data_IF_178154739867
#
_entry.id   IF_178154739867
#
_cell.length_a   1.000
_cell.length_b   1.000
_cell.length_c   1.000
_cell.angle_alpha   90.00
_cell.angle_beta   90.00
_cell.angle_gamma   90.00
#
_symmetry.space_group_name_H-M   'P 1'
#
loop_
_entity.id
_entity.type
_entity.pdbx_description
1 polymer ?
#
# COMPACT_ATOMS: atom_id res chain seq x y z
N UNK A 1 -25.76 37.13 -12.82
CA UNK A 1 -24.57 36.19 -13.77
C UNK A 1 -22.90 36.28 -12.53
N UNK A 2 -22.50 37.28 -12.41
CA UNK A 2 -21.45 37.85 -11.41
C UNK A 2 -21.29 37.09 -9.92
N UNK A 3 -22.32 36.93 -9.61
CA UNK A 3 -22.79 36.07 -8.25
C UNK A 3 -22.22 34.61 -8.45
N UNK A 4 -22.75 34.07 -9.63
CA UNK A 4 -23.31 32.44 -9.67
C UNK A 4 -21.49 32.18 -9.95
N UNK A 5 -20.62 33.16 -11.19
CA UNK A 5 -19.33 32.82 -11.33
C UNK A 5 -18.61 32.75 -10.06
N UNK A 6 -18.32 33.61 -9.14
CA UNK A 6 -18.30 33.84 -7.90
C UNK A 6 -18.53 32.57 -7.00
N UNK A 7 -19.49 31.87 -7.04
CA UNK A 7 -20.05 30.64 -6.17
C UNK A 7 -19.27 29.74 -6.93
N UNK A 8 -19.31 29.49 -8.44
CA UNK A 8 -18.51 28.29 -8.96
C UNK A 8 -16.89 28.11 -8.77
N UNK A 9 -16.43 29.51 -8.65
CA UNK A 9 -14.97 29.59 -8.65
C UNK A 9 -14.66 29.17 -7.17
N UNK A 10 -15.55 29.61 -5.67
CA UNK A 10 -14.91 29.23 -4.52
C UNK A 10 -15.17 27.27 -4.69
N UNK A 11 -16.12 26.92 -4.92
CA UNK A 11 -16.59 25.35 -5.15
C UNK A 11 -15.24 24.40 -5.93
N UNK A 12 -15.29 25.32 -6.97
CA UNK A 12 -13.94 24.44 -7.53
C UNK A 12 -12.53 24.58 -6.81
N UNK A 13 -12.26 25.60 -6.11
CA UNK A 13 -11.04 25.83 -5.08
C UNK A 13 -10.93 25.03 -3.85
N UNK A 14 -12.37 24.51 -3.09
CA UNK A 14 -12.40 23.53 -2.29
C UNK A 14 -12.58 22.22 -2.80
N UNK A 15 -12.54 21.82 -3.48
CA UNK A 15 -11.90 20.52 -4.13
C UNK A 15 -10.29 20.08 -3.63
N UNK A 16 -10.25 20.03 -2.12
CA UNK A 16 -8.89 19.66 -1.87
C UNK A 16 -8.71 18.49 -2.43
N UNK A 17 -7.23 18.41 -2.86
CA UNK A 17 -6.40 17.46 -3.30
C UNK A 17 -6.66 16.34 -2.47
N UNK A 18 -7.31 15.52 -2.94
CA UNK A 18 -7.90 14.19 -1.98
C UNK A 18 -6.67 13.21 -2.04
N UNK A 19 -5.91 13.89 -0.79
CA UNK A 19 -4.44 12.67 -0.90
C UNK A 19 -5.42 11.76 0.39
N UNK A 20 -5.89 10.79 -0.52
CA UNK A 20 -6.25 9.54 -0.18
C UNK A 20 -5.33 8.67 0.44
N UNK A 21 -4.32 8.71 0.33
CA UNK A 21 -3.44 7.66 0.38
C UNK A 21 -1.60 8.27 0.76
N UNK A 22 -2.19 9.03 1.55
CA UNK A 22 -0.87 9.16 3.01
C UNK A 22 -0.69 8.67 3.85
N UNK A 23 -0.17 8.70 4.79
CA UNK A 23 0.01 8.30 6.43
C UNK A 23 -1.06 7.41 6.81
N UNK A 24 -2.40 8.77 6.89
CA UNK A 24 -3.47 8.67 7.43
C UNK A 24 -4.47 7.43 6.59
N UNK A 25 -3.90 7.37 5.32
CA UNK A 25 -5.58 6.70 4.08
C UNK A 25 -4.90 5.47 4.58
N UNK A 26 -3.47 4.77 4.46
CA UNK A 26 -2.95 3.97 5.01
C UNK A 26 -3.10 3.27 6.18
N UNK A 27 -3.28 4.15 7.48
CA UNK A 27 -3.77 3.68 8.60
C UNK A 27 -5.12 3.42 9.21
N UNK A 28 -5.90 3.97 7.85
CA UNK A 28 -7.63 3.80 7.67
C UNK A 28 -7.91 2.11 6.93
N UNK A 29 -6.92 1.92 6.39
CA UNK A 29 -7.52 1.20 5.47
C UNK A 29 -6.86 -0.62 6.65
N UNK A 30 -5.51 0.01 6.55
CA UNK A 30 -5.35 -1.11 7.57
C UNK A 30 -5.95 -1.20 8.94
N UNK A 31 -6.52 -0.48 9.89
CA UNK A 31 -7.49 -0.58 10.85
C UNK A 31 -8.79 -1.47 9.95
N UNK A 32 -9.42 -0.63 9.26
CA UNK A 32 -10.76 -1.62 8.72
C UNK A 32 -10.48 -3.01 8.49
N UNK A 33 -8.97 -3.33 7.60
CA UNK A 33 -8.78 -4.52 7.52
C UNK A 33 -8.75 -5.56 8.38
N UNK A 34 -7.91 -4.94 9.84
CA UNK A 34 -7.56 -5.57 10.90
C UNK A 34 -9.19 -5.35 11.83
N UNK A 35 -9.69 -5.29 11.55
CA UNK A 35 -11.08 -5.50 11.81
C UNK A 35 -11.76 -7.02 12.11
N UNK A 36 -11.79 -6.81 10.33
CA UNK A 36 -12.27 -7.90 9.44
C UNK A 36 -11.70 -9.23 9.41
N UNK A 37 -10.40 -9.34 10.36
CA UNK A 37 -9.97 -10.43 10.59
C UNK A 37 -10.63 -11.58 11.48
N UNK A 38 -10.34 -12.69 11.07
CA UNK A 38 -10.83 -13.90 11.85
C UNK A 38 -9.98 -13.67 13.48
N UNK A 39 -10.31 -14.50 13.99
CA UNK A 39 -9.00 -14.92 15.05
C UNK A 39 -8.01 -15.45 15.09
N UNK A 40 -8.13 -16.02 14.02
CA UNK A 40 -6.53 -16.72 13.92
C UNK A 40 -5.73 -15.89 13.29
N UNK A 41 -6.43 -14.80 12.52
CA UNK A 41 -5.62 -13.95 11.66
C UNK A 41 -5.11 -12.89 12.45
N UNK A 42 -6.17 -12.36 13.51
CA UNK A 42 -5.48 -11.46 14.30
C UNK A 42 -4.65 -12.03 15.53
N UNK A 43 -4.55 -13.20 15.65
CA UNK A 43 -3.35 -13.45 16.33
C UNK A 43 -2.46 -13.08 15.90
N UNK A 44 -1.85 -14.07 14.82
CA UNK A 44 -1.15 -13.70 14.14
C UNK A 44 -0.52 -12.30 14.01
N UNK A 45 -1.68 -11.54 13.49
CA UNK A 45 -1.46 -9.97 13.04
C UNK A 45 -1.14 -9.47 14.24
N UNK A 46 -1.12 -9.58 15.31
CA UNK A 46 -0.73 -8.78 17.00
C UNK A 46 0.69 -9.32 16.60
N UNK A 47 1.43 -10.34 17.08
CA UNK A 47 2.63 -11.05 16.69
C UNK A 47 3.73 -10.34 15.97
N UNK A 48 3.79 -10.28 14.75
CA UNK A 48 4.18 -10.00 12.91
C UNK A 48 4.57 -8.83 13.31
N UNK A 49 4.26 -7.81 13.64
CA UNK A 49 4.61 -6.02 13.64
C UNK A 49 5.43 -6.02 14.53
N UNK A 50 5.85 -6.17 15.84
CA UNK A 50 6.11 -5.86 17.21
C UNK A 50 5.09 -6.08 18.15
N UNK A 51 5.73 -6.82 19.46
CA UNK A 51 4.58 -7.26 20.69
C UNK A 51 3.22 -6.05 20.25
N UNK A 52 2.35 -6.52 20.19
CA UNK A 52 0.92 -5.41 20.40
C UNK A 52 0.82 -4.06 19.80
N UNK A 53 1.69 -3.73 18.17
CA UNK A 53 1.39 -2.88 17.33
C UNK A 53 0.00 -3.26 16.77
N UNK A 54 -0.83 -2.50 16.04
CA UNK A 54 -2.02 -2.75 15.15
C UNK A 54 -0.84 -2.71 13.50
N UNK A 55 -1.65 -3.51 13.04
CA UNK A 55 -1.72 -2.88 11.59
C UNK A 55 -1.50 -1.50 10.81
N UNK A 56 -2.66 -0.21 11.63
CA UNK A 56 -2.85 0.91 11.15
C UNK A 56 -0.91 1.12 11.93
N UNK A 57 -0.34 0.92 12.82
CA UNK A 57 0.75 1.18 13.45
C UNK A 57 2.01 1.02 12.32
N UNK A 58 2.00 0.29 11.63
CA UNK A 58 2.66 -0.13 11.07
C UNK A 58 2.62 0.14 9.36
N UNK A 59 1.27 0.69 8.71
CA UNK A 59 0.83 0.84 7.51
C UNK A 59 2.00 1.50 6.58
N UNK A 60 2.50 2.43 7.14
CA UNK A 60 3.56 3.68 6.73
C UNK A 60 5.39 2.89 6.47
N UNK A 61 5.27 1.90 7.21
CA UNK A 61 6.76 1.00 7.29
C UNK A 61 7.23 0.97 5.92
N UNK A 62 6.45 0.99 5.28
CA UNK A 62 6.99 0.12 3.42
C UNK A 62 7.43 1.90 2.92
N UNK A 63 6.86 3.12 3.49
CA UNK A 63 7.08 4.01 2.86
C UNK A 63 8.42 4.84 3.47
N UNK A 64 8.17 4.51 4.63
CA UNK A 64 9.29 4.78 5.72
C UNK A 64 11.33 4.07 5.04
N UNK A 65 10.70 2.87 5.05
CA UNK A 65 11.98 2.04 4.20
C UNK A 65 12.81 2.56 3.02
N UNK A 66 11.20 3.10 2.24
CA UNK A 66 11.83 3.10 0.61
C UNK A 66 12.93 3.72 0.41
N UNK A 67 13.48 4.59 1.14
CA UNK A 67 15.53 5.22 1.04
C UNK A 67 16.25 4.75 1.25
N UNK A 68 16.03 3.34 2.17
CA UNK A 68 17.26 3.05 2.95
C UNK A 68 17.26 1.43 1.90
N UNK A 69 16.05 1.47 1.39
CA UNK A 69 15.99 -0.22 0.81
C UNK A 69 15.83 0.18 -0.53
N UNK A 70 16.44 0.03 -1.49
CA UNK A 70 15.96 1.15 -3.05
C UNK A 70 15.32 0.40 -3.76
N UNK A 71 15.59 -1.25 -3.52
CA UNK A 71 14.99 -2.53 -3.73
C UNK A 71 13.31 -2.93 -3.74
N UNK A 72 12.91 -1.91 -2.84
CA UNK A 72 11.86 -1.72 -2.72
C UNK A 72 10.77 -0.66 -3.12
N UNK A 73 11.52 0.38 -4.10
CA UNK A 73 10.84 1.13 -4.50
C UNK A 73 9.47 1.11 -5.28
N UNK A 74 9.73 0.23 -6.48
CA UNK A 74 9.08 -0.13 -7.76
C UNK A 74 7.66 -0.92 -6.58
N UNK A 75 7.94 -1.42 -6.09
CA UNK A 75 6.76 -2.39 -5.18
C UNK A 75 5.93 -1.57 -4.66
N UNK A 76 5.79 0.21 -4.94
CA UNK A 76 4.21 1.13 -4.55
C UNK A 76 3.44 1.28 -5.72
N UNK A 77 4.02 0.85 -6.61
CA UNK A 77 3.06 1.42 -8.19
C UNK A 77 3.38 0.29 -9.33
N UNK A 78 2.43 0.46 -10.52
CA UNK A 78 2.83 -0.23 -10.97
C UNK A 78 2.80 0.68 -12.77
N UNK A 79 3.56 1.06 -13.58
CA UNK A 79 3.63 2.23 -14.47
C UNK A 79 2.68 1.55 -15.84
N UNK A 80 2.21 2.08 -16.11
CA UNK A 80 1.21 1.56 -16.96
C UNK A 80 1.23 3.09 -18.63
N UNK A 81 1.39 2.39 -19.59
CA UNK A 81 1.88 3.73 -20.90
C UNK A 81 0.36 4.63 -20.61
N UNK A 82 0.56 5.53 -21.09
CA UNK A 82 0.22 6.80 -21.03
C UNK A 82 -0.97 6.72 -22.07
N UNK A 83 -0.79 5.58 -23.48
CA UNK A 83 -1.90 5.52 -24.29
C UNK A 83 -2.28 4.28 -24.53
N UNK A 84 -2.13 3.69 -23.56
CA UNK A 84 -3.08 2.00 -23.13
C UNK A 84 -3.85 2.42 -21.84
N UNK A 85 -5.33 1.70 -22.20
CA UNK A 85 -6.08 1.87 -21.17
C UNK A 85 -6.22 0.94 -20.22
N UNK A 86 -5.58 0.04 -20.26
CA UNK A 86 -5.91 -1.49 -19.30
C UNK A 86 -4.25 -1.75 -18.65
N UNK A 87 -4.49 -2.50 -17.62
CA UNK A 87 -3.42 -3.01 -16.92
C UNK A 87 -3.01 -4.41 -18.08
N UNK A 88 -2.04 -5.07 -18.12
CA UNK A 88 -1.00 -6.31 -18.91
C UNK A 88 -0.13 -6.85 -18.30
N UNK A 89 -0.06 -7.52 -17.67
CA UNK A 89 0.53 -8.25 -16.44
C UNK A 89 2.31 -9.04 -17.09
N UNK A 90 2.02 -8.90 -18.63
CA UNK A 90 3.28 -9.67 -19.33
C UNK A 90 3.69 -7.72 -19.58
N UNK A 91 3.22 -7.25 -19.71
CA UNK A 91 3.72 -5.48 -20.37
C UNK A 91 4.47 -4.61 -18.84
N UNK A 92 3.34 -4.65 -18.36
CA UNK A 92 3.33 -3.72 -17.16
C UNK A 92 4.26 -4.65 -15.91
N UNK A 93 4.31 -5.23 -15.95
CA UNK A 93 4.95 -5.90 -14.66
C UNK A 93 6.85 -6.14 -15.02
N UNK A 94 6.98 -5.02 -15.07
CA UNK A 94 8.34 -5.03 -15.34
C UNK A 94 9.35 -4.88 -13.65
N UNK A 95 10.52 -5.62 -14.04
CA UNK A 95 11.71 -5.51 -12.59
C UNK A 95 12.74 -4.97 -13.03
N UNK A 96 12.97 -3.65 -12.26
CA UNK A 96 14.67 -3.04 -12.23
C UNK A 96 15.03 -3.77 -11.54
N UNK A 97 16.59 -4.21 -11.42
CA UNK A 97 17.83 -4.92 -10.88
C UNK A 97 17.94 -4.07 -9.61
N UNK A 98 17.69 -2.61 -9.68
CA UNK A 98 18.10 -1.90 -8.55
C UNK A 98 16.69 -1.24 -7.14
N UNK A 99 15.54 -1.26 -8.28
CA UNK A 99 14.53 -0.55 -7.41
C UNK A 99 13.33 -1.66 -7.04
N UNK A 100 14.14 -2.99 -7.89
CA UNK A 100 12.67 -4.16 -7.69
C UNK A 100 11.38 -4.18 -8.54
N UNK A 101 10.81 -4.58 -8.13
CA UNK A 101 9.46 -4.90 -8.74
C UNK A 101 8.39 -4.46 -8.87
N UNK A 102 7.43 -3.98 -9.33
CA UNK A 102 6.10 -3.42 -9.59
C UNK A 102 5.15 -4.06 -8.52
N UNK A 103 3.92 -2.91 -7.74
CA UNK A 103 3.07 -3.24 -7.05
C UNK A 103 2.23 -5.06 -7.11
N UNK A 104 2.05 -5.28 -7.84
CA UNK A 104 1.53 -6.55 -8.35
C UNK A 104 2.13 -7.42 -7.78
N UNK A 105 3.57 -7.83 -8.39
CA UNK A 105 4.28 -8.49 -8.04
C UNK A 105 4.56 -8.67 -6.54
N UNK A 106 4.33 -7.94 -6.50
CA UNK A 106 5.35 -7.26 -4.46
C UNK A 106 3.61 -8.00 -3.43
N UNK A 107 2.49 -8.13 -3.57
CA UNK A 107 1.31 -8.21 -3.15
C UNK A 107 1.61 -9.74 -3.83
N UNK A 108 1.61 -10.22 -4.59
CA UNK A 108 1.85 -12.17 -4.92
C UNK A 108 2.87 -12.35 -3.77
N UNK A 109 4.32 -11.83 -3.77
CA UNK A 109 5.20 -12.49 -2.83
C UNK A 109 5.00 -12.46 -1.51
N UNK A 110 4.02 -11.10 -0.98
CA UNK A 110 3.79 -11.39 0.64
C UNK A 110 2.81 -12.29 0.52
N UNK A 111 1.50 -12.44 -0.58
CA UNK A 111 0.87 -13.24 0.02
C UNK A 111 1.27 -15.01 -0.12
N UNK A 112 2.25 -15.06 -0.91
CA UNK A 112 2.80 -16.47 -0.64
C UNK A 112 3.61 -16.82 0.31
N UNK A 113 4.82 -15.11 0.86
CA UNK A 113 5.47 -15.25 2.20
C UNK A 113 4.78 -15.38 3.37
N UNK A 114 3.40 -15.00 3.53
CA UNK A 114 2.65 -15.35 4.24
C UNK A 114 1.68 -15.98 4.33
N UNK A 115 1.41 -16.87 3.28
CA UNK A 115 0.80 -18.33 3.11
C UNK A 115 2.07 -19.44 3.21
N UNK A 116 2.87 -19.78 3.54
CA UNK A 116 4.10 -20.60 3.68
C UNK A 116 5.22 -20.23 4.40
N UNK A 117 5.25 -19.43 4.72
CA UNK A 117 6.34 -18.82 5.17
C UNK A 117 6.61 -19.03 7.02
N UNK A 118 7.77 -19.22 7.41
CA UNK A 118 7.70 -19.32 8.97
C UNK A 118 7.52 -18.08 9.30
N UNK A 119 7.36 -18.19 10.92
CA UNK A 119 6.88 -16.81 11.42
C UNK A 119 8.06 -16.20 12.23
N UNK A 120 8.77 -15.44 11.27
CA UNK A 120 10.31 -14.84 11.84
C UNK A 120 10.28 -13.17 10.86
N UNK A 121 11.18 -12.67 10.66
CA UNK A 121 11.57 -11.33 10.42
C UNK A 121 11.07 -11.08 8.86
N UNK A 122 11.02 -12.17 7.88
CA UNK A 122 10.73 -11.83 6.41
C UNK A 122 9.62 -12.13 6.78
N UNK A 123 8.52 -12.95 7.21
CA UNK A 123 6.94 -13.09 7.12
C UNK A 123 6.40 -11.97 7.74
N UNK A 124 7.21 -11.42 8.68
CA UNK A 124 6.41 -9.54 9.38
C UNK A 124 7.22 -8.62 8.50
N UNK A 125 8.09 -8.44 7.97
CA UNK A 125 7.91 -7.44 6.71
C UNK A 125 7.40 -7.74 5.29
N UNK A 126 7.16 -9.03 4.95
CA UNK A 126 6.18 -9.69 4.01
C UNK A 126 4.25 -9.09 4.37
N UNK A 127 4.38 -8.77 5.78
CA UNK A 127 3.15 -8.33 6.45
C UNK A 127 2.53 -6.86 6.07
N UNK A 128 3.95 -6.80 6.31
CA UNK A 128 4.35 -4.39 6.67
C UNK A 128 3.88 -3.95 5.05
N UNK A 129 5.24 -4.96 4.51
CA UNK A 129 4.23 -4.86 2.79
C UNK A 129 2.59 -4.69 2.02
N UNK A 130 2.30 -5.63 2.88
CA UNK A 130 1.25 -6.21 2.45
C UNK A 130 -0.03 -5.17 3.10
N UNK A 131 0.22 -4.50 3.79
CA UNK A 131 -0.82 -3.88 4.93
C UNK A 131 -0.52 -2.28 4.22
N UNK A 132 0.70 -2.14 3.52
CA UNK A 132 0.46 -0.83 2.15
C UNK A 132 -0.21 -0.86 1.21
N UNK A 133 -0.03 -2.05 0.81
CA UNK A 133 0.24 -2.24 -0.66
C UNK A 133 -1.24 -3.12 -1.26
N UNK A 134 -2.51 -3.21 -0.01
CA UNK A 134 -3.75 -4.06 -0.65
C UNK A 134 -4.75 -2.64 -1.22
N UNK A 135 -5.06 -2.62 -2.05
CA UNK A 135 -6.20 -2.50 -3.06
C UNK A 135 -6.72 -3.32 -3.30
#
# INVERSE_FOLDING_TARGET
MRRIGLACLLWTAAASAALGWGQEGHAIVAEIAQRRLDSWARGLAARLPGEGRSLAFVSSWADDVRAARPESYDRHFVDIPPDVGNYESERDRRADPALGDCVVAAIERARRDLACGALDGDMADALRFLVLLRR
#
